data_IF_741420716303
#
_entry.id   IF_741420716303
#
_cell.length_a   1.000
_cell.length_b   1.000
_cell.length_c   1.000
_cell.angle_alpha   90.00
_cell.angle_beta   90.00
_cell.angle_gamma   90.00
#
_symmetry.space_group_name_H-M   'P 1'
#
loop_
_entity.id
_entity.type
_entity.pdbx_description
1 polymer ?
#
# COMPACT_ATOMS: atom_id res chain seq x y z
N UNK A 1 18.02 -11.02 11.57
CA UNK A 1 18.97 -11.75 10.20
C UNK A 1 18.26 -11.26 8.94
N UNK A 2 16.94 -11.44 8.44
CA UNK A 2 16.59 -11.16 7.07
C UNK A 2 17.08 -9.45 6.90
N UNK A 3 17.08 -8.46 7.49
CA UNK A 3 17.29 -6.89 7.14
C UNK A 3 18.96 -6.83 6.61
N UNK A 4 19.98 -7.79 7.53
CA UNK A 4 21.16 -7.15 7.33
C UNK A 4 21.16 -8.08 5.73
N UNK A 5 20.88 -9.05 5.47
CA UNK A 5 21.03 -9.74 4.24
C UNK A 5 20.57 -8.75 2.99
N UNK A 6 19.18 -8.45 3.19
CA UNK A 6 18.60 -7.40 2.14
C UNK A 6 19.72 -6.12 2.31
N UNK A 7 20.38 -5.64 3.02
CA UNK A 7 21.27 -4.32 2.97
C UNK A 7 22.45 -4.51 1.99
N UNK A 8 23.08 -6.52 2.68
CA UNK A 8 23.82 -6.63 1.59
C UNK A 8 24.02 -6.82 0.14
N UNK A 9 22.75 -7.49 -0.04
CA UNK A 9 22.43 -7.85 -0.93
C UNK A 9 21.83 -6.57 -2.09
N UNK A 10 21.45 -5.81 -1.79
CA UNK A 10 21.65 -4.01 -2.19
C UNK A 10 22.67 -3.90 -2.61
N UNK A 11 23.21 -3.93 -2.01
CA UNK A 11 25.10 -3.14 -1.68
C UNK A 11 25.85 -3.68 -3.41
N UNK A 12 25.48 -5.28 -2.96
CA UNK A 12 26.53 -6.35 -3.67
C UNK A 12 25.70 -5.80 -5.39
N UNK A 13 24.46 -5.68 -5.37
CA UNK A 13 24.02 -5.24 -6.90
C UNK A 13 23.96 -4.24 -7.35
N UNK A 14 24.20 -3.25 -6.33
CA UNK A 14 25.00 -2.06 -6.96
C UNK A 14 26.16 -1.52 -7.68
N UNK A 15 27.06 -3.06 -6.54
CA UNK A 15 28.94 -2.74 -7.07
C UNK A 15 28.61 -3.60 -8.38
N UNK A 16 27.63 -4.35 -8.51
CA UNK A 16 27.81 -5.64 -10.29
C UNK A 16 27.17 -4.66 -10.93
N UNK A 17 26.60 -3.59 -10.54
CA UNK A 17 25.93 -2.79 -11.77
C UNK A 17 27.12 -1.99 -12.24
N UNK A 18 27.73 -1.20 -11.26
CA UNK A 18 29.16 -0.13 -11.40
C UNK A 18 30.06 -1.00 -12.18
N UNK A 19 30.47 -2.14 -11.94
CA UNK A 19 31.08 -2.53 -12.86
C UNK A 19 30.79 -3.17 -14.09
N UNK A 20 29.62 -3.82 -14.97
CA UNK A 20 29.41 -3.81 -15.83
C UNK A 20 29.68 -3.13 -17.33
N UNK A 21 29.99 -1.69 -16.64
CA UNK A 21 30.34 -0.99 -18.24
C UNK A 21 28.75 -0.53 -18.78
N UNK A 22 27.73 -1.02 -18.35
CA UNK A 22 26.73 -1.09 -19.23
C UNK A 22 25.33 -0.27 -18.95
N UNK A 23 25.86 1.40 -19.56
CA UNK A 23 24.88 2.06 -19.37
C UNK A 23 23.22 2.24 -19.23
N UNK A 24 23.06 1.08 -19.97
CA UNK A 24 21.53 0.92 -19.85
C UNK A 24 20.87 -0.03 -18.16
N UNK A 25 22.12 -0.75 -17.57
CA UNK A 25 22.26 -1.44 -16.69
C UNK A 25 22.34 -0.90 -15.30
N UNK A 26 22.96 0.53 -15.45
CA UNK A 26 23.33 1.47 -14.53
C UNK A 26 21.87 2.48 -14.28
N UNK A 27 21.17 2.30 -15.00
CA UNK A 27 20.15 3.06 -14.74
C UNK A 27 18.60 2.18 -14.67
N UNK A 28 18.33 2.55 -13.07
CA UNK A 28 16.82 1.59 -12.84
C UNK A 28 15.69 1.92 -13.88
N UNK A 29 15.32 1.05 -14.27
CA UNK A 29 14.05 0.77 -15.22
C UNK A 29 12.90 2.33 -14.87
N UNK A 30 12.71 2.65 -15.57
CA UNK A 30 11.53 4.31 -15.28
C UNK A 30 10.29 3.72 -14.27
N UNK A 31 10.02 2.52 -14.40
CA UNK A 31 9.00 2.12 -13.38
C UNK A 31 9.01 0.85 -12.65
N UNK A 32 9.04 0.65 -11.30
CA UNK A 32 9.38 -0.65 -10.60
C UNK A 32 7.59 -0.83 -10.10
N UNK A 33 7.05 -1.74 -10.29
CA UNK A 33 5.99 -2.26 -9.49
C UNK A 33 6.21 -2.50 -8.21
N UNK A 34 5.46 -2.74 -7.34
CA UNK A 34 5.45 -2.97 -5.46
C UNK A 34 4.60 -4.22 -5.51
N UNK A 35 3.47 -3.71 -6.14
CA UNK A 35 2.26 -4.97 -5.63
C UNK A 35 1.25 -5.05 -7.29
N UNK A 36 1.19 -5.54 -7.68
CA UNK A 36 0.49 -6.41 -8.93
C UNK A 36 -0.34 -7.50 -8.63
N UNK A 37 -1.71 -6.89 -8.50
CA UNK A 37 -2.64 -7.56 -8.75
C UNK A 37 -3.28 -8.19 -9.72
N UNK A 38 -2.03 -8.99 -10.34
CA UNK A 38 -2.52 -9.91 -11.70
C UNK A 38 -2.40 -11.44 -11.18
N UNK A 39 -2.89 -11.63 -10.01
CA UNK A 39 -2.70 -13.54 -9.29
C UNK A 39 -3.05 -13.75 -7.79
N UNK A 40 -3.92 -14.43 -7.62
CA UNK A 40 -4.62 -15.24 -6.54
C UNK A 40 -3.30 -15.14 -5.12
N UNK A 41 -1.99 -15.30 -5.73
CA UNK A 41 -0.63 -15.09 -5.31
C UNK A 41 -0.84 -13.90 -4.57
N UNK A 42 -0.81 -12.90 -5.13
CA UNK A 42 -1.01 -11.77 -4.76
C UNK A 42 -1.54 -11.12 -3.52
N UNK A 43 -3.21 -11.72 -4.00
CA UNK A 43 -3.63 -11.34 -2.88
C UNK A 43 -3.50 -11.93 -1.71
N UNK A 44 -2.85 -12.98 -0.93
CA UNK A 44 -2.30 -13.66 -0.38
C UNK A 44 -1.81 -12.35 0.86
N UNK A 45 -1.17 -11.31 0.33
CA UNK A 45 0.19 -10.42 0.87
C UNK A 45 -0.82 -8.94 1.50
N UNK A 46 -2.12 -9.62 1.06
CA UNK A 46 -2.85 -8.37 1.55
C UNK A 46 -3.96 -8.80 2.49
N UNK A 47 -4.51 -8.23 3.54
CA UNK A 47 -5.51 -8.10 5.05
C UNK A 47 -6.74 -6.95 4.49
N UNK A 48 -7.79 -8.07 4.43
CA UNK A 48 -9.36 -7.02 4.61
C UNK A 48 -9.48 -6.83 5.85
N UNK A 49 -9.67 -5.87 6.32
CA UNK A 49 -10.52 -5.22 7.67
C UNK A 49 -11.82 -4.67 7.08
N UNK A 50 -12.48 -4.63 8.44
CA UNK A 50 -13.90 -3.37 8.43
C UNK A 50 -13.89 -3.48 9.52
N UNK A 51 -15.27 -2.54 10.08
CA UNK A 51 -15.55 -2.35 11.40
C UNK A 51 -16.43 -3.60 11.84
N UNK A 52 -16.86 -4.74 11.17
CA UNK A 52 -17.35 -5.89 11.72
C UNK A 52 -16.57 -7.17 12.38
N UNK A 53 -14.92 -6.63 12.41
CA UNK A 53 -13.98 -7.26 13.80
C UNK A 53 -14.18 -6.29 14.84
N UNK A 54 -15.24 -5.43 14.95
CA UNK A 54 -15.43 -4.75 16.28
C UNK A 54 -17.12 -4.59 16.38
N UNK A 55 -17.92 -5.55 15.79
CA UNK A 55 -18.97 -5.40 15.58
C UNK A 55 -19.83 -5.05 14.79
N UNK A 56 -19.26 -4.38 13.38
CA UNK A 56 -20.11 -3.62 12.59
C UNK A 56 -20.17 -4.23 11.96
N UNK A 57 -21.43 -3.85 10.82
CA UNK A 57 -21.92 -4.77 9.93
C UNK A 57 -21.21 -4.26 8.58
N UNK A 58 -20.16 -3.84 8.21
CA UNK A 58 -19.40 -3.42 6.63
C UNK A 58 -18.73 -4.46 6.89
N UNK A 59 -18.26 -4.68 5.26
CA UNK A 59 -17.81 -6.01 4.73
C UNK A 59 -16.46 -5.45 3.54
N UNK A 60 -16.05 -6.18 3.09
CA UNK A 60 -14.50 -6.07 2.20
C UNK A 60 -14.54 -7.24 1.62
N UNK A 61 -14.34 -7.23 0.49
CA UNK A 61 -13.45 -8.55 -0.46
C UNK A 61 -12.73 -8.20 -1.69
N UNK A 62 -11.28 -8.66 -2.02
CA UNK A 62 -11.04 -8.68 -3.02
C UNK A 62 -10.66 -10.22 -3.89
N UNK A 63 -11.36 -9.65 -4.96
CA UNK A 63 -10.49 -10.88 -6.19
C UNK A 63 -9.75 -10.11 -7.06
N UNK A 64 -9.29 -11.70 -7.73
CA UNK A 64 -9.08 -11.32 -9.47
C UNK A 64 -9.98 -11.51 -10.67
N UNK A 65 -9.97 -10.16 -11.40
CA UNK A 65 -11.14 -10.99 -12.04
C UNK A 65 -10.23 -10.79 -13.60
N UNK A 66 -10.72 -11.27 -14.57
CA UNK A 66 -10.43 -11.70 -16.08
C UNK A 66 -11.35 -10.68 -16.88
N UNK A 67 -10.39 -9.05 -17.36
CA UNK A 67 -11.54 -8.87 -18.01
C UNK A 67 -11.38 -8.47 -19.43
N UNK A 68 -10.39 -9.12 -20.40
CA UNK A 68 -9.79 -9.47 -21.37
C UNK A 68 -8.73 -8.45 -21.79
N UNK A 69 -8.81 -7.22 -20.64
CA UNK A 69 -7.30 -6.58 -20.64
C UNK A 69 -6.32 -7.37 -20.13
N UNK A 70 -6.15 -8.43 -19.02
CA UNK A 70 -5.63 -8.82 -18.26
C UNK A 70 -6.30 -9.16 -16.87
N UNK A 71 -5.89 -9.47 -16.12
CA UNK A 71 -6.05 -9.97 -14.82
C UNK A 71 -6.25 -8.53 -14.00
N UNK A 72 -6.79 -7.68 -13.53
CA UNK A 72 -6.95 -7.14 -12.34
C UNK A 72 -7.37 -7.48 -11.03
N UNK A 73 -7.06 -6.99 -9.94
CA UNK A 73 -7.51 -6.54 -8.38
C UNK A 73 -8.85 -5.73 -8.27
N UNK A 74 -10.17 -6.54 -7.98
CA UNK A 74 -11.32 -5.59 -7.53
C UNK A 74 -11.51 -5.84 -5.96
N UNK A 75 -11.55 -4.69 -5.37
CA UNK A 75 -11.50 -4.41 -4.31
C UNK A 75 -13.01 -3.72 -4.20
N UNK A 76 -13.82 -4.15 -2.99
CA UNK A 76 -15.36 -4.10 -3.35
C UNK A 76 -15.69 -4.20 -1.63
N UNK A 77 -16.24 -3.14 -0.75
CA UNK A 77 -17.33 -3.22 0.39
C UNK A 77 -18.13 -2.84 -0.17
N UNK A 78 -19.56 -3.37 1.31
CA UNK A 78 -20.31 -2.78 1.68
C UNK A 78 -20.33 -2.04 2.82
N UNK A 79 -20.52 -0.96 3.41
CA UNK A 79 -20.54 0.27 4.04
C UNK A 79 -21.80 0.09 5.05
N UNK A 80 -22.05 -0.40 6.49
CA UNK A 80 -23.36 0.26 7.01
C UNK A 80 -22.67 0.55 8.38
N UNK A 81 -23.70 1.99 8.94
CA UNK A 81 -23.62 2.05 10.25
C UNK A 81 -24.17 1.20 11.40
N UNK A 82 -24.52 0.24 10.99
CA UNK A 82 -25.56 -0.73 12.19
C UNK A 82 -24.38 -1.32 12.96
N UNK A 83 -24.74 -2.15 13.82
CA UNK A 83 -23.85 -2.90 14.73
C UNK A 83 -24.84 -4.20 15.20
N UNK A 84 -24.29 -4.75 15.07
CA UNK A 84 -24.72 -6.90 15.44
C UNK A 84 -25.55 -6.43 17.00
N UNK A 85 -26.72 -6.51 16.89
CA UNK A 85 -27.47 -6.81 17.95
C UNK A 85 -26.73 -7.53 19.40
N UNK A 86 -26.23 -7.05 20.55
CA UNK A 86 -25.55 -7.44 21.81
C UNK A 86 -23.86 -7.10 21.34
N UNK A 87 -23.42 -6.88 20.68
CA UNK A 87 -21.91 -6.90 20.23
C UNK A 87 -21.60 -5.95 21.79
N UNK A 88 -20.49 -6.96 22.06
CA UNK A 88 -19.59 -6.59 23.71
C UNK A 88 -18.59 -5.28 23.21
N UNK A 89 -18.65 -4.68 22.12
CA UNK A 89 -17.51 -4.06 21.86
C UNK A 89 -18.89 -2.70 21.28
N UNK A 90 -18.24 -1.30 22.52
CA UNK A 90 -19.01 -0.04 21.95
C UNK A 90 -18.44 0.84 21.21
N UNK A 91 -18.58 0.66 19.75
CA UNK A 91 -17.69 1.90 18.35
C UNK A 91 -18.49 2.51 18.86
N UNK A 92 -17.37 3.28 18.68
CA UNK A 92 -18.24 4.90 18.59
C UNK A 92 -18.37 5.63 17.15
N UNK A 93 -17.73 4.72 15.82
CA UNK A 93 -17.43 5.05 14.16
C UNK A 93 -17.34 3.78 13.93
N UNK A 94 -18.38 3.62 13.34
CA UNK A 94 -18.88 2.51 12.65
C UNK A 94 -18.83 3.19 11.04
N UNK A 95 -18.77 2.30 9.95
CA UNK A 95 -19.06 2.66 8.76
C UNK A 95 -17.95 2.56 7.71
N UNK A 96 -16.90 1.41 7.87
CA UNK A 96 -15.50 1.16 7.48
C UNK A 96 -15.04 -0.18 6.87
N UNK A 97 -14.44 0.11 6.04
CA UNK A 97 -13.89 -1.40 5.47
C UNK A 97 -12.27 -0.74 4.19
N UNK A 98 -11.32 -1.70 4.31
CA UNK A 98 -10.10 -1.20 4.01
C UNK A 98 -9.37 -2.68 3.74
N UNK A 99 -8.34 -2.07 2.83
CA UNK A 99 -7.32 -3.41 2.54
C UNK A 99 -5.96 -2.60 3.26
N UNK A 100 -5.09 -3.73 3.55
CA UNK A 100 -3.61 -3.51 3.57
C UNK A 100 -2.55 -4.75 3.04
N UNK A 101 -1.61 -4.36 2.59
CA UNK A 101 -0.31 -4.90 2.61
C UNK A 101 -0.15 -5.40 4.02
N UNK A 102 0.22 -6.87 4.13
CA UNK A 102 0.59 -7.56 5.18
C UNK A 102 1.98 -7.49 5.30
N UNK A 103 2.75 -6.84 6.66
CA UNK A 103 4.43 -6.42 6.76
C UNK A 103 5.14 -7.76 6.33
N UNK A 104 6.08 -7.43 5.96
CA UNK A 104 7.18 -7.73 5.11
C UNK A 104 8.11 -7.99 5.76
N UNK A 105 8.75 -9.04 5.88
CA UNK A 105 10.46 -9.15 6.32
C UNK A 105 11.68 -8.47 5.73
N UNK A 106 11.84 -7.02 5.63
CA UNK A 106 13.31 -6.71 4.69
C UNK A 106 12.11 -5.32 4.86
N UNK A 107 12.79 -5.05 3.24
CA UNK A 107 12.10 -3.11 3.20
C UNK A 107 12.24 -3.09 1.45
N UNK A 108 11.47 -2.42 0.74
CA UNK A 108 11.69 -2.20 -0.56
C UNK A 108 12.55 -0.51 -1.12
N UNK A 109 13.25 -0.98 -1.63
CA UNK A 109 14.41 -0.21 -2.12
C UNK A 109 13.72 0.77 -2.78
N UNK A 110 13.43 1.77 -2.97
CA UNK A 110 12.75 2.66 -3.73
C UNK A 110 13.83 4.28 -3.72
N UNK A 111 15.06 4.21 -3.46
CA UNK A 111 15.50 5.42 -3.42
C UNK A 111 16.04 6.00 -4.92
N UNK A 112 16.19 5.25 -5.78
CA UNK A 112 15.94 5.32 -7.07
C UNK A 112 14.63 6.48 -7.55
N UNK A 113 13.66 6.26 -7.31
CA UNK A 113 12.38 6.37 -7.63
C UNK A 113 11.57 7.72 -6.68
N UNK A 114 11.23 8.61 -7.72
CA UNK A 114 10.96 10.15 -7.08
C UNK A 114 9.46 10.05 -6.81
N UNK A 115 9.10 8.85 -7.51
CA UNK A 115 7.21 9.09 -7.45
C UNK A 115 6.59 7.65 -6.89
N UNK A 116 5.62 7.62 -5.82
CA UNK A 116 4.34 6.44 -5.89
C UNK A 116 3.72 6.44 -6.72
N UNK A 117 2.76 5.71 -8.02
CA UNK A 117 2.33 5.82 -8.65
C UNK A 117 1.11 4.52 -8.18
N UNK A 118 -0.39 4.36 -8.23
CA UNK A 118 -1.27 3.85 -8.14
C UNK A 118 -2.42 3.81 -9.42
N UNK A 119 -2.43 3.01 -10.01
CA UNK A 119 -2.95 2.68 -11.38
C UNK A 119 -4.30 2.47 -10.89
N UNK A 120 -5.61 2.96 -10.41
CA UNK A 120 -6.88 2.94 -10.13
C UNK A 120 -8.15 3.25 -11.07
N UNK A 121 -9.17 2.13 -10.76
CA UNK A 121 -10.42 2.44 -11.53
C UNK A 121 -11.33 2.52 -10.65
N UNK A 122 -12.27 4.00 -10.60
CA UNK A 122 -12.87 4.09 -9.14
C UNK A 122 -14.53 4.59 -9.83
N UNK A 123 -15.17 4.14 -8.01
CA UNK A 123 -16.66 4.11 -8.07
C UNK A 123 -17.07 5.79 -8.30
N UNK A 124 -15.89 6.46 -8.17
CA UNK A 124 -16.59 8.12 -7.84
C UNK A 124 -16.58 8.22 -6.87
N UNK A 125 -16.26 7.58 -5.34
CA UNK A 125 -15.97 7.92 -4.20
C UNK A 125 -14.50 8.73 -4.23
N UNK A 126 -14.30 8.94 -2.92
CA UNK A 126 -12.96 9.38 -2.09
C UNK A 126 -12.64 8.30 -0.93
N UNK A 127 -11.51 7.77 -1.34
CA UNK A 127 -10.35 6.93 -0.65
C UNK A 127 -9.49 7.77 -0.13
N UNK A 128 -9.18 7.12 1.58
CA UNK A 128 -8.43 7.36 1.91
C UNK A 128 -6.76 6.54 1.72
N UNK A 129 -5.64 6.41 1.18
CA UNK A 129 -4.40 5.89 1.09
C UNK A 129 -3.22 6.54 2.08
N UNK A 130 -3.25 5.16 3.11
CA UNK A 130 -1.68 5.61 4.14
C UNK A 130 -1.27 4.39 3.46
N UNK A 131 0.54 4.99 3.49
CA UNK A 131 1.76 4.55 3.48
C UNK A 131 2.32 4.62 4.88
N UNK A 132 2.38 3.63 5.14
CA UNK A 132 3.46 2.72 6.13
C UNK A 132 4.86 2.91 6.10
N UNK A 133 5.79 3.92 6.99
CA UNK A 133 7.33 3.34 6.75
C UNK A 133 7.45 3.43 8.17
N UNK A 134 9.38 2.28 8.31
CA UNK A 134 9.34 2.32 9.54
C UNK A 134 9.95 3.35 10.09
N UNK A 135 9.47 3.74 11.52
CA UNK A 135 10.35 5.19 12.41
C UNK A 135 11.82 4.72 12.65
N UNK A 136 12.23 5.19 12.67
CA UNK A 136 13.75 5.21 12.70
C UNK A 136 13.94 5.57 14.78
N UNK A 137 13.18 6.29 15.15
CA UNK A 137 12.97 7.26 16.51
C UNK A 137 11.67 6.37 17.55
N UNK A 138 11.83 5.13 17.43
CA UNK A 138 10.95 4.38 18.68
C UNK A 138 11.91 4.48 19.82
N UNK A 139 10.75 4.32 20.69
CA UNK A 139 10.84 4.22 22.30
C UNK A 139 10.97 2.58 22.69
N UNK A 140 11.94 2.52 23.42
CA UNK A 140 12.36 1.00 23.60
C UNK A 140 11.07 0.51 23.89
N UNK A 141 10.75 -0.72 23.06
CA UNK A 141 9.59 -1.79 23.56
C UNK A 141 8.13 -1.04 22.74
N UNK A 142 8.14 0.23 21.62
CA UNK A 142 7.09 0.84 21.25
C UNK A 142 7.84 1.05 19.77
N UNK A 143 7.22 -0.12 18.93
CA UNK A 143 7.24 0.02 17.80
C UNK A 143 5.98 0.61 16.71
N UNK A 144 6.29 1.68 16.41
CA UNK A 144 5.73 2.33 15.92
C UNK A 144 5.70 3.03 14.54
N UNK A 145 5.29 2.36 13.64
CA UNK A 145 5.35 2.97 11.70
C UNK A 145 5.26 4.36 11.36
N UNK A 146 5.89 5.32 11.09
CA UNK A 146 5.16 6.61 10.54
C UNK A 146 4.51 6.60 9.65
N UNK A 147 3.25 6.97 9.35
CA UNK A 147 2.00 6.92 8.59
C UNK A 147 1.84 8.34 7.89
N UNK A 148 1.80 7.88 6.51
CA UNK A 148 1.32 9.32 5.62
C UNK A 148 0.15 8.96 5.21
N UNK A 149 -0.97 9.70 5.21
CA UNK A 149 -2.02 9.26 4.89
C UNK A 149 -2.84 10.98 3.62
N UNK A 150 -3.13 10.64 2.80
CA UNK A 150 -3.47 11.20 1.07
C UNK A 150 -4.81 10.34 1.05
N UNK A 151 -5.61 11.61 0.47
CA UNK A 151 -7.36 11.58 0.11
C UNK A 151 -7.09 10.96 -1.39
N UNK A 152 -7.70 9.95 -2.24
CA UNK A 152 -7.20 9.27 -3.41
C UNK A 152 -8.70 9.97 -4.18
N UNK A 153 -8.75 10.37 -5.48
CA UNK A 153 -10.18 10.78 -5.94
C UNK A 153 -9.84 10.20 -6.92
N UNK A 154 -10.52 8.92 -7.79
CA UNK A 154 -10.65 8.50 -8.80
C UNK A 154 -11.71 8.78 -9.69
N UNK A 155 -11.82 9.51 -11.16
CA UNK A 155 -13.22 9.34 -12.04
C UNK A 155 -13.83 8.15 -12.04
N UNK A 156 -14.88 7.93 -11.95
CA UNK A 156 -16.10 6.75 -11.72
C UNK A 156 -15.51 6.03 -13.41
N UNK A 157 -15.47 4.81 -12.99
CA UNK A 157 -15.64 3.66 -14.45
C UNK A 157 -14.18 4.10 -15.59
N UNK A 158 -13.10 4.95 -15.13
CA UNK A 158 -12.21 5.35 -16.18
C UNK A 158 -10.72 4.83 -15.06
N UNK A 159 -9.99 4.24 -16.15
CA UNK A 159 -8.38 4.37 -15.06
C UNK A 159 -7.82 5.73 -15.23
N UNK A 160 -7.33 5.41 -14.28
CA UNK A 160 -6.71 6.71 -13.75
C UNK A 160 -5.16 6.30 -12.84
N UNK A 161 -3.99 7.15 -13.13
CA UNK A 161 -3.05 6.76 -12.30
C UNK A 161 -2.57 8.02 -11.29
N UNK A 162 -3.13 7.69 -9.96
CA UNK A 162 -2.67 8.77 -9.01
C UNK A 162 -1.26 8.57 -8.43
N UNK A 163 -0.59 9.88 -8.49
CA UNK A 163 0.64 10.37 -8.26
C UNK A 163 0.92 10.58 -7.03
N UNK A 164 2.18 10.28 -6.30
CA UNK A 164 2.36 10.69 -5.10
C UNK A 164 3.89 11.04 -5.13
N UNK A 165 4.09 12.49 -5.59
CA UNK A 165 5.65 12.46 -5.07
C UNK A 165 6.52 12.61 -4.02
N UNK A 166 7.63 12.17 -4.31
CA UNK A 166 8.01 12.21 -2.88
C UNK A 166 8.33 13.80 -1.93
N UNK A 167 8.47 14.79 -3.01
CA UNK A 167 8.28 16.21 -2.82
C UNK A 167 7.17 16.40 -1.33
N UNK A 168 6.66 16.02 -2.09
CA UNK A 168 4.72 16.17 -1.01
C UNK A 168 4.45 15.15 0.03
N UNK A 169 5.69 14.09 -0.13
CA UNK A 169 5.75 13.48 1.17
C UNK A 169 6.50 13.97 1.73
N UNK A 170 7.90 14.86 1.69
CA UNK A 170 8.56 15.69 2.60
C UNK A 170 8.34 17.02 3.29
N UNK A 171 6.69 17.53 2.31
CA UNK A 171 6.23 18.87 3.00
C UNK A 171 5.46 18.47 4.06
N UNK A 172 5.17 17.03 4.34
CA UNK A 172 3.86 16.96 5.39
C UNK A 172 5.21 16.83 6.57
N UNK A 173 6.59 16.58 6.64
CA UNK A 173 7.63 17.30 7.77
C UNK A 173 7.64 18.10 8.30
N UNK A 174 7.09 19.36 7.78
CA UNK A 174 7.37 20.63 8.13
C UNK A 174 6.21 21.23 8.53
N UNK A 175 5.48 20.44 9.35
CA UNK A 175 3.97 21.06 10.24
C UNK A 175 4.04 19.91 11.14
N UNK A 176 4.60 19.87 12.38
CA UNK A 176 4.85 19.29 13.44
C UNK A 176 5.75 20.28 14.46
#
# INVERSE_FOLDING_TARGET
>A
MSRFRGLWQASLNATKRALTWNLEELMPPSERYIFNFNSKEELKKWHLYSDSEYGGLSSASLEITDSGNGMNGIFSGNLSLDLSEGSKWNISRSGFCGMRSKKFDGFIDLDSYDTIAMKLKGDGRCYISTIYTENWVNSPGQQEDNSWQSFVFVPKDNWYIAKVSSFLLNLIFSET
#
